data_IF_521185962472
#
_entry.id   IF_521185962472
#
_cell.length_a   1.000
_cell.length_b   1.000
_cell.length_c   1.000
_cell.angle_alpha   90.00
_cell.angle_beta   90.00
_cell.angle_gamma   90.00
#
_symmetry.space_group_name_H-M   'P 1'
#
loop_
_entity.id
_entity.type
_entity.pdbx_description
1 polymer ?
#
# COMPACT_ATOMS: atom_id res chain seq x y z
N UNK A 1 6.16 -3.55 -24.59
CA UNK A 1 5.52 -2.30 -23.78
C UNK A 1 5.62 -1.95 -22.45
N UNK A 2 5.68 -1.84 -21.83
CA UNK A 2 4.94 -1.07 -20.21
C UNK A 2 3.55 -0.93 -20.52
N UNK A 3 2.98 -1.24 -19.23
CA UNK A 3 1.30 -0.82 -19.45
C UNK A 3 1.42 0.41 -18.88
N UNK A 4 0.23 1.21 -19.62
CA UNK A 4 0.24 2.44 -18.81
C UNK A 4 -0.75 1.74 -17.33
N UNK A 5 -0.39 2.28 -16.66
CA UNK A 5 -0.72 2.07 -15.02
C UNK A 5 -2.43 2.64 -14.75
N UNK A 6 -3.15 2.38 -14.29
CA UNK A 6 -4.36 3.42 -13.73
C UNK A 6 -4.56 4.46 -13.24
N UNK A 7 -3.42 4.94 -12.60
CA UNK A 7 -3.01 6.11 -11.59
C UNK A 7 -2.65 6.96 -12.93
N UNK A 8 -2.06 6.75 -13.60
CA UNK A 8 -1.47 7.69 -14.71
C UNK A 8 -3.00 8.19 -15.89
N UNK A 9 -3.65 7.06 -15.93
CA UNK A 9 -5.57 7.32 -16.66
C UNK A 9 -6.00 8.54 -15.66
N UNK A 10 -5.84 7.82 -14.40
CA UNK A 10 -6.93 8.84 -13.81
C UNK A 10 -6.39 10.33 -13.55
N UNK A 11 -4.77 10.52 -13.83
CA UNK A 11 -4.59 11.69 -13.61
C UNK A 11 -5.01 12.59 -14.93
N UNK A 12 -4.64 11.81 -15.87
CA UNK A 12 -4.59 12.90 -17.22
C UNK A 12 -6.30 13.33 -17.32
N UNK A 13 -7.16 11.99 -16.38
CA UNK A 13 -8.43 12.65 -16.86
C UNK A 13 -8.79 13.95 -15.84
N UNK A 14 -8.16 13.69 -14.46
CA UNK A 14 -8.06 14.49 -13.71
C UNK A 14 -7.53 15.88 -13.83
N UNK A 15 -6.21 16.06 -14.58
CA UNK A 15 -6.26 17.17 -14.92
C UNK A 15 -6.69 17.95 -16.16
N UNK A 16 -7.36 16.87 -17.34
CA UNK A 16 -8.41 17.35 -18.14
C UNK A 16 -9.21 18.04 -17.31
N UNK A 17 -10.07 17.54 -16.63
CA UNK A 17 -10.94 17.93 -15.98
C UNK A 17 -10.48 19.27 -15.03
N UNK A 18 -9.61 19.31 -14.84
CA UNK A 18 -9.37 21.10 -14.17
C UNK A 18 -8.86 21.55 -14.93
N UNK A 19 -8.65 21.56 -16.65
CA UNK A 19 -8.18 22.43 -17.04
C UNK A 19 -9.88 22.93 -17.75
N UNK A 20 -10.29 21.98 -18.36
CA UNK A 20 -11.87 22.03 -18.83
C UNK A 20 -12.59 22.76 -18.20
N UNK A 21 -12.65 22.66 -16.47
CA UNK A 21 -13.53 23.50 -15.50
C UNK A 21 -13.31 25.14 -15.38
N UNK A 22 -11.84 25.39 -15.49
CA UNK A 22 -10.77 26.78 -15.19
C UNK A 22 -11.73 27.77 -15.62
N UNK A 23 -12.14 27.77 -17.27
CA UNK A 23 -12.88 28.97 -17.14
C UNK A 23 -14.24 29.49 -16.80
N UNK A 24 -14.69 28.58 -15.89
CA UNK A 24 -16.25 29.25 -14.79
C UNK A 24 -15.61 28.96 -13.40
N UNK A 25 -14.70 28.21 -13.03
CA UNK A 25 -14.65 28.22 -11.54
C UNK A 25 -12.76 28.54 -10.85
N UNK A 26 -11.94 28.27 -11.78
CA UNK A 26 -10.67 28.43 -11.42
C UNK A 26 -9.89 29.32 -12.09
N UNK A 27 -9.46 29.94 -11.78
CA UNK A 27 -8.06 31.13 -12.73
C UNK A 27 -7.00 30.84 -12.83
N UNK A 28 -6.23 30.20 -12.15
CA UNK A 28 -5.36 29.58 -12.96
C UNK A 28 -4.98 27.78 -12.90
N UNK A 29 -5.72 27.09 -13.76
CA UNK A 29 -5.66 25.77 -14.13
C UNK A 29 -4.14 25.17 -13.63
N UNK A 30 -3.35 25.89 -13.49
CA UNK A 30 -2.00 25.12 -12.82
C UNK A 30 -2.02 24.55 -11.97
N UNK A 31 -2.56 25.38 -10.58
CA UNK A 31 -2.44 25.22 -9.54
C UNK A 31 -3.64 24.04 -8.78
N UNK A 32 -4.81 24.00 -10.01
CA UNK A 32 -5.96 23.08 -9.56
C UNK A 32 -5.64 21.53 -10.75
N UNK A 33 -4.63 21.78 -11.43
CA UNK A 33 -3.96 20.17 -11.89
C UNK A 33 -3.21 20.15 -10.98
N UNK A 34 -2.13 20.77 -10.46
CA UNK A 34 -0.82 20.26 -9.41
C UNK A 34 -1.74 20.05 -8.30
N UNK A 35 -2.41 20.20 -7.71
CA UNK A 35 -3.25 19.65 -6.57
C UNK A 35 -3.79 18.49 -6.92
N UNK A 36 -4.67 18.32 -8.32
CA UNK A 36 -4.69 16.97 -8.51
C UNK A 36 -4.63 15.99 -8.63
N UNK A 37 -3.34 16.35 -9.33
CA UNK A 37 -1.99 15.64 -9.64
C UNK A 37 -1.67 14.92 -8.11
N UNK A 38 -1.50 15.20 -7.28
CA UNK A 38 -0.67 15.00 -5.68
C UNK A 38 -1.50 14.58 -5.08
N UNK A 39 -3.43 14.98 -5.21
CA UNK A 39 -4.62 14.29 -4.29
C UNK A 39 -4.82 13.23 -4.91
N UNK A 40 -3.91 12.22 -6.15
CA UNK A 40 -4.84 11.26 -6.68
C UNK A 40 -3.70 10.31 -6.28
N UNK A 41 -3.94 9.16 -5.30
CA UNK A 41 -3.48 8.32 -4.43
C UNK A 41 -3.91 7.12 -5.13
N UNK A 42 -2.97 5.92 -4.19
CA UNK A 42 -3.70 4.46 -4.39
C UNK A 42 -4.96 4.23 -3.82
N UNK A 43 -5.27 4.74 -2.90
CA UNK A 43 -6.24 4.61 -1.98
C UNK A 43 -7.22 5.88 -2.17
N UNK A 44 -8.39 5.96 -2.38
CA UNK A 44 -9.45 7.24 -1.68
C UNK A 44 -9.37 7.53 -0.64
N UNK A 45 -8.80 6.86 0.60
CA UNK A 45 -8.71 7.41 1.97
C UNK A 45 -6.75 8.19 1.73
N UNK A 46 -6.13 8.02 1.26
CA UNK A 46 -5.00 8.62 0.47
C UNK A 46 -5.24 9.71 -0.10
N UNK A 47 -6.36 10.16 -0.91
CA UNK A 47 -6.29 10.80 -1.41
C UNK A 47 -7.28 12.01 -0.85
N UNK A 48 -7.82 11.64 0.17
CA UNK A 48 -8.81 12.41 0.77
C UNK A 48 -8.02 13.37 2.07
N UNK A 49 -7.05 11.84 2.42
CA UNK A 49 -5.57 12.89 3.63
C UNK A 49 -4.99 13.58 3.13
N UNK A 50 -3.85 13.42 2.01
CA UNK A 50 -3.11 14.11 0.95
C UNK A 50 -4.41 15.52 0.66
N UNK A 51 -5.26 15.49 0.30
CA UNK A 51 -6.19 16.40 -0.10
C UNK A 51 -6.51 17.77 1.08
N UNK A 52 -6.36 16.95 2.40
CA UNK A 52 -6.74 17.67 3.20
C UNK A 52 -5.69 18.56 3.77
N UNK A 53 -4.08 17.81 3.82
CA UNK A 53 -3.11 18.63 4.06
C UNK A 53 -2.65 19.42 3.32
N UNK A 54 -2.87 19.45 1.60
CA UNK A 54 -3.10 20.36 0.79
C UNK A 54 -3.65 21.71 1.14
N UNK A 55 -5.06 21.67 1.04
CA UNK A 55 -5.63 22.50 1.38
C UNK A 55 -5.42 23.52 2.72
N UNK A 56 -5.12 22.93 3.54
CA UNK A 56 -4.39 23.30 5.49
C UNK A 56 -3.16 24.10 5.40
N UNK A 57 -1.88 23.26 4.53
CA UNK A 57 -0.42 24.14 4.14
C UNK A 57 -0.91 25.17 3.12
N UNK A 58 -1.90 25.08 1.99
CA UNK A 58 -2.04 26.37 1.07
C UNK A 58 -2.95 27.09 1.84
N UNK A 59 -3.89 27.31 2.93
CA UNK A 59 -4.05 28.50 3.54
C UNK A 59 -2.97 29.12 4.74
N UNK A 60 -2.22 28.42 5.07
CA UNK A 60 -1.30 28.34 6.05
C UNK A 60 0.05 29.86 5.54
N UNK A 61 0.09 28.68 4.15
CA UNK A 61 1.05 29.63 2.69
C UNK A 61 0.47 30.76 2.70
N UNK A 62 -1.20 30.68 2.25
CA UNK A 62 -1.75 31.90 1.69
C UNK A 62 -1.82 33.12 3.13
N UNK A 63 -1.72 32.69 3.94
CA UNK A 63 -1.93 33.84 5.06
C UNK A 63 -0.74 34.63 4.77
N UNK A 64 0.24 34.11 5.32
CA UNK A 64 1.67 34.35 5.63
C UNK A 64 2.05 35.25 4.53
N UNK A 65 2.07 34.74 3.00
CA UNK A 65 2.13 35.13 1.85
C UNK A 65 1.56 36.36 1.54
N UNK A 66 0.02 36.79 2.46
CA UNK A 66 -0.79 37.84 2.74
C UNK A 66 0.11 38.83 3.04
N UNK A 67 0.56 38.35 4.56
CA UNK A 67 0.87 39.71 5.41
C UNK A 67 2.28 39.67 4.71
N UNK A 68 3.42 38.79 4.63
CA UNK A 68 4.45 39.45 3.58
C UNK A 68 4.40 40.48 3.20
N UNK A 69 3.39 40.10 1.74
CA UNK A 69 3.25 41.27 0.67
C UNK A 69 2.37 42.60 1.22
N UNK A 70 1.72 42.69 2.09
CA UNK A 70 0.76 43.72 2.61
C UNK A 70 2.09 44.66 3.43
N UNK A 71 2.82 43.71 4.72
CA UNK A 71 3.92 44.40 5.50
C UNK A 71 5.00 45.02 4.55
N UNK A 72 5.35 44.17 3.73
CA UNK A 72 7.08 44.04 3.03
C UNK A 72 7.44 44.21 1.49
N UNK A 73 8.32 44.62 1.21
CA UNK A 73 7.95 44.81 -0.67
C UNK A 73 8.64 43.46 -1.06
N UNK A 74 7.51 43.15 -1.93
CA UNK A 74 7.49 42.12 -2.92
C UNK A 74 8.62 42.10 -3.85
N UNK A 75 8.36 41.07 -4.56
CA UNK A 75 9.72 40.80 -5.16
C UNK A 75 11.68 40.57 -4.35
N UNK A 76 11.45 40.89 -3.19
CA UNK A 76 12.69 40.73 -2.71
C UNK A 76 13.35 39.29 -2.17
N UNK A 77 14.53 39.05 -2.78
CA UNK A 77 15.06 37.58 -2.18
C UNK A 77 15.43 37.21 -0.55
N UNK A 78 15.45 38.45 -0.18
CA UNK A 78 15.83 38.40 1.54
C UNK A 78 14.62 38.13 2.41
N UNK A 79 13.42 38.64 1.75
CA UNK A 79 11.79 38.80 2.08
C UNK A 79 11.90 37.46 2.03
N UNK A 80 11.43 36.68 0.30
CA UNK A 80 11.23 35.83 -0.18
C UNK A 80 12.06 34.52 0.90
N UNK A 81 13.49 34.56 1.01
CA UNK A 81 13.70 33.45 2.45
C UNK A 81 13.67 33.47 3.66
N UNK A 82 13.90 34.90 4.60
CA UNK A 82 12.78 34.81 5.97
C UNK A 82 11.51 34.35 6.08
N UNK A 83 10.66 34.75 4.53
CA UNK A 83 9.07 34.22 4.66
C UNK A 83 9.22 32.73 4.54
N UNK A 84 9.94 32.44 3.52
CA UNK A 84 10.10 30.51 3.40
C UNK A 84 10.59 30.31 4.93
N UNK A 85 11.56 30.37 5.71
CA UNK A 85 12.07 29.80 6.88
C UNK A 85 10.51 29.64 7.67
N UNK A 86 10.63 31.28 8.18
CA UNK A 86 9.19 31.66 9.18
C UNK A 86 7.97 30.34 8.16
N UNK A 87 7.60 30.09 7.14
CA UNK A 87 6.62 29.68 6.85
C UNK A 87 6.78 27.91 7.04
N UNK A 88 8.23 27.09 7.06
CA UNK A 88 8.59 26.01 7.22
C UNK A 88 8.45 26.19 9.08
N UNK A 89 9.11 26.81 9.99
CA UNK A 89 8.58 27.18 11.07
C UNK A 89 7.51 27.24 11.71
N UNK A 90 6.57 27.22 11.12
CA UNK A 90 5.38 27.26 11.64
C UNK A 90 4.81 26.36 11.26
N UNK A 91 5.25 25.32 9.80
CA UNK A 91 4.26 24.69 10.02
C UNK A 91 4.62 23.35 10.44
N UNK A 92 6.09 23.42 11.04
CA UNK A 92 6.53 22.30 11.86
C UNK A 92 6.04 22.71 13.60
N UNK A 93 5.88 24.04 14.12
CA UNK A 93 5.41 24.13 15.10
C UNK A 93 3.58 23.73 15.20
N UNK A 94 3.32 23.85 13.93
CA UNK A 94 2.02 23.52 13.99
C UNK A 94 1.59 21.73 13.83
N UNK A 95 2.68 21.10 13.77
CA UNK A 95 3.15 19.70 13.50
C UNK A 95 1.77 19.57 12.67
N UNK A 96 2.45 20.16 11.09
CA UNK A 96 2.01 19.93 9.39
C UNK A 96 3.86 19.39 9.24
N UNK A 97 3.94 18.38 9.53
CA UNK A 97 5.07 18.05 8.53
C UNK A 97 5.08 17.62 6.96
N UNK A 98 3.61 17.16 6.66
CA UNK A 98 3.58 16.79 5.40
C UNK A 98 3.38 18.10 4.49
N UNK A 99 2.85 19.32 5.06
CA UNK A 99 2.08 20.47 4.15
C UNK A 99 3.08 21.39 4.06
N UNK A 100 4.69 21.40 4.73
CA UNK A 100 5.52 22.23 4.33
C UNK A 100 6.26 22.45 3.50
N UNK A 101 6.05 21.69 2.18
CA UNK A 101 6.32 21.99 0.61
C UNK A 101 5.70 22.98 0.02
N UNK A 102 3.73 22.34 0.17
CA UNK A 102 2.66 22.98 -0.56
C UNK A 102 2.52 24.62 -0.09
N UNK A 103 2.78 24.75 1.91
CA UNK A 103 2.67 26.22 2.42
C UNK A 103 3.87 27.00 1.79
N UNK A 104 4.94 26.75 1.35
CA UNK A 104 5.89 27.34 1.14
C UNK A 104 5.60 27.31 -0.37
N UNK A 105 5.17 27.02 -1.25
CA UNK A 105 5.32 27.02 -2.64
C UNK A 105 3.84 28.01 -2.67
N UNK A 106 3.27 27.91 -1.96
CA UNK A 106 1.33 28.67 -1.89
C UNK A 106 2.13 30.62 -1.50
N UNK A 107 3.27 30.59 -0.21
CA UNK A 107 3.81 31.35 0.08
C UNK A 107 4.77 32.27 -0.85
N UNK A 108 5.53 31.78 -1.77
CA UNK A 108 6.13 32.01 -2.74
C UNK A 108 5.35 32.72 -4.24
N UNK A 109 4.52 31.68 -4.63
CA UNK A 109 3.64 32.13 -4.97
C UNK A 109 2.75 33.78 -5.31
N UNK A 110 2.78 33.71 -3.62
CA UNK A 110 1.70 34.82 -3.48
C UNK A 110 2.81 36.07 -3.45
N UNK A 111 4.25 35.83 -2.76
CA UNK A 111 4.89 36.74 -3.12
C UNK A 111 5.87 37.50 -4.33
N UNK A 112 6.16 36.24 -5.34
CA UNK A 112 6.49 36.52 -6.49
C UNK A 112 5.76 36.32 -7.46
N UNK A 113 4.26 36.46 -7.36
CA UNK A 113 3.53 36.57 -8.20
C UNK A 113 2.17 37.65 -8.08
N UNK A 114 2.65 38.44 -7.15
CA UNK A 114 1.44 39.84 -6.84
C UNK A 114 1.95 40.98 -7.54
N UNK A 115 0.42 41.10 -8.30
CA UNK A 115 0.28 42.36 -8.96
C UNK A 115 -0.61 43.20 -7.67
N UNK A 116 0.36 44.41 -7.07
CA UNK A 116 0.05 44.82 -5.70
C UNK A 116 -1.83 44.95 -5.75
N UNK A 117 -1.98 45.49 -6.39
CA UNK A 117 -3.81 45.66 -6.50
C UNK A 117 -4.74 45.00 -5.98
N UNK A 118 -4.31 43.80 -5.90
CA UNK A 118 -5.52 42.37 -5.41
C UNK A 118 -4.72 41.25 -4.75
N UNK A 119 -4.02 41.82 -3.70
CA UNK A 119 -3.36 40.72 -3.07
C UNK A 119 -4.26 39.87 -2.16
N UNK A 120 -5.21 40.59 -1.64
CA UNK A 120 -6.11 39.65 -0.65
C UNK A 120 -6.99 38.46 -2.01
N UNK A 121 -7.47 39.18 -3.00
CA UNK A 121 -8.01 38.20 -3.98
C UNK A 121 -7.29 36.98 -4.53
N UNK A 122 -5.65 37.39 -5.27
CA UNK A 122 -4.71 36.35 -5.20
C UNK A 122 -4.80 35.87 -4.26
N UNK A 123 -4.68 35.47 -2.92
CA UNK A 123 -4.46 34.70 -1.79
C UNK A 123 -5.60 34.09 -1.77
N UNK A 124 -7.09 34.69 -1.75
CA UNK A 124 -7.90 33.80 -1.67
C UNK A 124 -8.17 32.61 -3.06
N UNK A 125 -7.68 32.96 -4.14
CA UNK A 125 -7.98 32.14 -5.08
C UNK A 125 -7.13 31.48 -5.37
N UNK A 126 -5.86 31.25 -4.95
CA UNK A 126 -4.91 30.32 -4.48
C UNK A 126 -5.75 28.68 -3.40
N UNK A 127 -6.07 29.26 -2.44
CA UNK A 127 -7.06 28.57 -1.74
C UNK A 127 -7.98 27.79 -2.58
N UNK A 128 -8.79 28.59 -3.35
CA UNK A 128 -9.87 28.03 -4.25
C UNK A 128 -9.22 27.26 -5.48
N UNK A 129 -8.69 27.37 -5.83
CA UNK A 129 -8.04 26.79 -6.88
C UNK A 129 -7.24 25.75 -6.87
N UNK A 130 -6.07 25.47 -5.64
CA UNK A 130 -5.79 23.96 -5.11
C UNK A 130 -7.06 23.37 -4.50
N UNK A 131 -8.29 24.07 -3.85
CA UNK A 131 -9.55 23.23 -3.41
C UNK A 131 -10.41 22.78 -4.64
N UNK A 132 -10.38 23.42 -5.62
CA UNK A 132 -11.00 22.82 -6.77
C UNK A 132 -9.96 21.07 -6.97
N UNK A 133 -8.93 21.46 -7.27
CA UNK A 133 -7.82 20.63 -8.33
C UNK A 133 -8.13 19.22 -7.13
N UNK A 134 -7.95 19.71 -5.59
CA UNK A 134 -7.71 18.48 -4.57
C UNK A 134 -9.41 18.01 -4.53
N UNK A 135 -10.64 18.41 -5.01
CA UNK A 135 -11.86 18.02 -5.03
C UNK A 135 -11.90 16.99 -6.26
N UNK A 136 -11.65 17.82 -7.44
CA UNK A 136 -11.47 16.68 -8.70
C UNK A 136 -10.64 15.58 -8.74
N UNK A 137 -9.22 16.19 -8.04
CA UNK A 137 -8.54 14.66 -7.63
C UNK A 137 -9.70 13.10 -6.93
N UNK A 138 -10.08 13.99 -5.62
CA UNK A 138 -10.58 12.91 -4.98
C UNK A 138 -11.82 12.22 -5.50
N UNK A 139 -13.01 13.01 -6.58
CA UNK A 139 -13.93 13.00 -7.00
C UNK A 139 -13.38 11.60 -8.31
N UNK A 140 -12.62 11.60 -9.34
CA UNK A 140 -11.27 10.66 -10.20
C UNK A 140 -11.43 9.95 -9.14
N UNK A 141 -10.74 9.52 -8.22
CA UNK A 141 -9.90 8.43 -8.15
C UNK A 141 -11.19 7.78 -7.33
N UNK A 142 -12.30 8.27 -6.68
CA UNK A 142 -13.26 7.68 -6.33
C UNK A 142 -14.45 7.00 -7.44
N UNK A 143 -14.41 7.70 -8.53
CA UNK A 143 -15.39 7.34 -9.71
C UNK A 143 -14.41 6.12 -10.65
N UNK A 144 -12.95 6.32 -10.67
CA UNK A 144 -12.71 5.75 -11.61
C UNK A 144 -12.00 4.41 -10.80
N UNK A 145 -12.60 3.29 -11.24
CA UNK A 145 -11.44 1.83 -10.41
C UNK A 145 -11.45 2.09 -9.08
N UNK A 146 -12.35 1.54 -8.64
CA UNK A 146 -12.27 1.60 -7.01
C UNK A 146 -11.25 0.02 -6.93
N UNK A 147 -10.03 0.01 -6.35
CA UNK A 147 -9.19 -1.28 -6.45
C UNK A 147 -9.82 -2.03 -5.88
N UNK A 148 -10.04 -3.00 -5.94
CA UNK A 148 -10.81 -4.30 -5.34
C UNK A 148 -9.48 -5.23 -4.48
N UNK A 149 -9.03 -4.16 -3.52
CA UNK A 149 -7.82 -4.67 -2.17
C UNK A 149 -8.51 -5.80 -2.19
N UNK A 150 -9.55 -6.51 -1.73
CA UNK A 150 -9.83 -7.72 -1.51
C UNK A 150 -9.43 -8.81 -2.03
N UNK A 151 -9.88 -9.16 -3.17
CA UNK A 151 -9.60 -9.58 -4.14
C UNK A 151 -8.21 -10.09 -4.58
N UNK A 152 -7.20 -8.94 -4.72
CA UNK A 152 -5.64 -9.09 -4.66
C UNK A 152 -5.46 -9.68 -3.56
N UNK A 153 -5.66 -9.60 -2.11
CA UNK A 153 -4.95 -10.14 -0.84
C UNK A 153 -5.43 -11.86 -0.80
N UNK A 154 -6.62 -11.90 -1.67
CA UNK A 154 -7.23 -13.48 -1.89
C UNK A 154 -6.09 -14.21 -2.81
N UNK A 155 -6.15 -13.48 -4.12
CA UNK A 155 -5.12 -13.91 -4.72
C UNK A 155 -3.48 -14.10 -4.84
N UNK A 156 -3.23 -12.87 -3.79
CA UNK A 156 -2.06 -13.41 -3.15
C UNK A 156 -1.84 -14.30 -2.36
N UNK A 157 -2.67 -14.95 -1.81
CA UNK A 157 -2.34 -16.41 -0.70
C UNK A 157 -2.91 -17.14 -1.51
N UNK A 158 -3.81 -17.49 -2.88
CA UNK A 158 -3.74 -18.29 -3.51
C UNK A 158 -2.35 -18.73 -3.97
N UNK A 159 -1.65 -18.32 -4.87
CA UNK A 159 -0.65 -17.95 -5.26
C UNK A 159 0.42 -18.61 -4.20
N UNK A 160 0.75 -17.86 -2.68
CA UNK A 160 1.67 -18.05 -1.58
C UNK A 160 1.64 -19.71 -1.54
N UNK A 161 -0.05 -20.43 -1.29
CA UNK A 161 -0.43 -21.56 -0.91
C UNK A 161 0.40 -22.57 -2.05
N UNK A 162 0.13 -22.01 -3.41
CA UNK A 162 0.89 -22.85 -5.14
C UNK A 162 1.95 -22.88 -4.77
N UNK A 163 2.71 -22.47 -4.18
CA UNK A 163 4.37 -22.14 -4.19
C UNK A 163 4.74 -22.99 -2.98
N UNK A 164 4.13 -23.40 -1.87
CA UNK A 164 3.89 -23.99 -0.77
C UNK A 164 4.15 -25.32 -1.05
N UNK A 165 2.90 -25.56 -1.83
CA UNK A 165 2.39 -27.17 -2.72
C UNK A 165 3.71 -27.51 -3.48
N UNK A 166 4.30 -26.74 -4.11
CA UNK A 166 5.22 -27.08 -5.23
C UNK A 166 6.50 -27.10 -4.35
N UNK A 167 7.06 -26.58 -3.30
CA UNK A 167 7.93 -27.01 -1.87
C UNK A 167 7.89 -28.23 -1.70
N UNK A 168 6.50 -28.40 -0.93
CA UNK A 168 6.07 -30.17 -0.58
C UNK A 168 6.29 -31.10 -1.60
N UNK A 169 5.65 -31.11 -2.73
CA UNK A 169 5.71 -31.42 -3.93
C UNK A 169 7.11 -32.32 -4.09
N UNK A 170 7.92 -31.02 -4.44
CA UNK A 170 9.43 -31.45 -4.46
C UNK A 170 10.29 -31.98 -3.85
N UNK A 171 9.78 -31.57 -2.30
CA UNK A 171 10.22 -32.62 -0.99
C UNK A 171 9.85 -34.03 -0.81
N UNK A 172 8.85 -34.51 -1.14
CA UNK A 172 8.24 -35.72 -1.59
C UNK A 172 8.58 -36.50 -1.97
N UNK A 173 8.37 -35.89 -3.45
CA UNK A 173 8.93 -36.59 -4.45
C UNK A 173 10.26 -36.41 -4.82
N UNK A 174 10.74 -35.83 -4.87
CA UNK A 174 12.34 -36.00 -5.61
C UNK A 174 13.07 -36.23 -4.25
N UNK A 175 12.91 -36.50 -2.72
CA UNK A 175 14.15 -36.26 -1.75
C UNK A 175 15.38 -35.79 -2.49
N UNK A 176 15.26 -34.71 -3.21
CA UNK A 176 16.22 -33.52 -3.91
C UNK A 176 15.96 -32.47 -2.81
N UNK A 177 16.64 -31.64 -2.27
CA UNK A 177 16.74 -30.18 -2.45
C UNK A 177 16.89 -29.43 -3.52
N UNK A 178 16.05 -29.37 -4.83
CA UNK A 178 16.06 -28.42 -5.85
C UNK A 178 16.07 -27.34 -5.61
N UNK A 179 16.57 -26.12 -6.00
CA UNK A 179 17.11 -25.00 -5.73
C UNK A 179 15.22 -24.07 -5.44
N UNK A 180 14.75 -24.19 -4.35
CA UNK A 180 13.30 -23.57 -4.00
C UNK A 180 13.90 -22.15 -4.23
N UNK A 181 13.24 -21.57 -4.95
CA UNK A 181 13.11 -19.92 -5.28
C UNK A 181 12.54 -19.47 -3.99
N UNK A 182 12.90 -19.32 -2.86
CA UNK A 182 12.63 -18.54 -1.78
C UNK A 182 12.46 -17.34 -1.73
N UNK A 183 13.34 -16.59 -2.70
CA UNK A 183 13.16 -14.92 -3.35
C UNK A 183 11.26 -15.02 -3.77
N UNK A 184 10.96 -15.80 -4.05
CA UNK A 184 9.55 -15.65 -4.68
C UNK A 184 8.28 -15.63 -3.93
N UNK A 185 8.47 -16.51 -2.69
CA UNK A 185 7.55 -16.62 -1.93
C UNK A 185 8.25 -15.18 -0.82
N UNK A 186 9.15 -14.69 -0.56
CA UNK A 186 9.54 -13.46 -0.16
C UNK A 186 8.57 -12.50 -0.48
N UNK A 187 8.81 -12.36 -1.86
CA UNK A 187 8.00 -11.39 -2.41
C UNK A 187 6.77 -11.19 -3.17
N UNK A 188 6.47 -12.57 -3.13
CA UNK A 188 4.77 -12.68 -2.85
C UNK A 188 4.36 -12.19 -0.84
N UNK A 189 4.86 -12.50 -0.41
CA UNK A 189 4.57 -12.66 1.03
C UNK A 189 4.39 -10.59 1.24
N UNK A 190 5.71 -10.06 0.76
CA UNK A 190 6.29 -8.65 1.05
C UNK A 190 4.88 -8.15 -0.01
N UNK A 191 4.48 -8.55 -0.84
CA UNK A 191 3.23 -7.65 -2.36
C UNK A 191 1.85 -7.69 -1.41
N UNK A 192 1.81 -9.34 -0.55
CA UNK A 192 0.49 -9.30 0.52
C UNK A 192 0.59 -7.87 1.40
N UNK A 193 1.35 -8.08 2.36
CA UNK A 193 1.57 -7.10 3.32
C UNK A 193 1.37 -5.60 2.80
N UNK A 194 2.11 -4.71 1.41
CA UNK A 194 1.70 -4.24 1.18
C UNK A 194 -0.16 -3.91 0.26
N UNK A 195 -0.71 -4.87 -0.01
CA UNK A 195 -1.97 -4.88 -0.30
C UNK A 195 -2.76 -4.87 0.75
N UNK A 196 -2.52 -5.38 1.52
CA UNK A 196 -2.95 -5.18 2.80
C UNK A 196 -3.17 -4.28 3.47
N UNK A 197 -2.04 -3.56 3.58
CA UNK A 197 -1.78 -2.10 4.43
C UNK A 197 -2.86 -0.97 3.30
N UNK A 198 -2.64 -1.07 1.97
CA UNK A 198 -3.56 -0.59 0.94
C UNK A 198 -4.92 -0.67 1.34
N UNK A 199 -5.78 -1.81 1.71
CA UNK A 199 -6.82 -2.49 1.72
C UNK A 199 -7.53 -1.90 2.91
N UNK A 200 -6.74 -1.78 4.42
CA UNK A 200 -7.09 -1.48 5.97
C UNK A 200 -7.09 0.10 5.57
N UNK A 201 -6.29 1.07 4.81
CA UNK A 201 -6.48 2.32 4.64
C UNK A 201 -7.37 2.84 3.64
N UNK A 202 -8.55 1.61 2.89
CA UNK A 202 -9.41 1.78 2.21
C UNK A 202 -11.07 1.59 2.63
N UNK A 203 -10.75 0.78 3.70
CA UNK A 203 -11.75 -0.06 4.02
C UNK A 203 -12.28 1.21 5.85
N UNK A 204 -11.56 1.75 5.84
CA UNK A 204 -11.40 2.52 7.56
C UNK A 204 -12.36 3.78 7.05
N UNK A 205 -12.80 3.92 6.15
CA UNK A 205 -13.64 5.28 5.15
C UNK A 205 -14.71 4.71 4.55
N UNK A 206 -14.84 3.34 4.50
CA UNK A 206 -16.13 3.18 4.11
C UNK A 206 -17.77 3.05 5.10
N UNK A 207 -16.69 2.43 6.69
CA UNK A 207 -17.77 2.21 7.99
C UNK A 207 -17.61 2.95 8.50
N UNK A 208 -18.18 3.78 8.67
CA UNK A 208 -18.44 5.09 9.83
C UNK A 208 -19.42 4.43 10.51
N UNK A 209 -20.43 3.38 9.81
CA UNK A 209 -21.56 2.33 10.56
C UNK A 209 -21.54 1.31 11.13
N UNK A 210 -20.13 0.65 10.86
CA UNK A 210 -19.85 -0.54 11.18
C UNK A 210 -18.69 -1.19 11.98
N UNK A 211 -17.98 -0.26 12.90
CA UNK A 211 -16.70 -0.06 13.38
C UNK A 211 -16.41 -1.94 13.81
N UNK A 212 -17.23 -2.22 14.63
CA UNK A 212 -16.90 -4.26 15.07
C UNK A 212 -16.86 -5.10 14.26
N UNK A 213 -17.10 -4.86 12.79
CA UNK A 213 -17.07 -6.34 11.78
C UNK A 213 -15.70 -5.90 10.94
N UNK A 214 -15.45 -5.02 11.35
CA UNK A 214 -13.99 -4.53 10.50
C UNK A 214 -12.70 -4.76 11.01
N UNK A 215 -12.91 -4.77 12.20
CA UNK A 215 -11.55 -5.18 13.60
C UNK A 215 -11.19 -6.39 13.61
N UNK A 216 -12.43 -7.53 13.16
CA UNK A 216 -12.25 -8.66 13.21
C UNK A 216 -11.42 -9.34 11.97
N UNK A 217 -12.05 -8.58 10.92
CA UNK A 217 -11.28 -8.88 9.54
C UNK A 217 -9.80 -8.77 9.18
N UNK A 218 -9.35 -7.36 9.70
CA UNK A 218 -8.36 -6.62 9.65
C UNK A 218 -7.40 -7.99 10.63
N UNK A 219 -7.76 -7.84 12.33
CA UNK A 219 -6.62 -9.12 12.91
C UNK A 219 -7.15 -10.75 12.40
N UNK A 220 -8.10 -10.91 11.64
CA UNK A 220 -7.63 -11.86 10.89
C UNK A 220 -6.97 -12.12 10.11
N UNK A 221 -6.68 -11.18 9.05
CA UNK A 221 -5.86 -11.02 7.55
C UNK A 221 -4.22 -10.85 8.29
N UNK A 222 -3.44 -10.14 9.63
CA UNK A 222 -2.70 -9.59 10.09
C UNK A 222 -2.07 -11.23 10.78
N UNK A 223 -3.05 -12.06 10.91
CA UNK A 223 -2.85 -13.50 11.87
C UNK A 223 -2.10 -14.42 10.41
N UNK A 224 -2.80 -13.81 9.50
CA UNK A 224 -2.92 -14.78 7.97
C UNK A 224 -1.50 -14.15 7.98
N UNK A 225 -1.36 -12.97 7.58
CA UNK A 225 0.14 -12.70 6.75
C UNK A 225 1.33 -12.80 8.38
N UNK A 226 1.40 -13.32 9.19
CA UNK A 226 2.15 -13.84 10.35
C UNK A 226 2.41 -15.24 10.41
N UNK A 227 1.01 -15.96 9.51
CA UNK A 227 1.32 -17.53 9.36
C UNK A 227 2.28 -17.68 8.06
N UNK A 228 2.25 -16.92 7.15
CA UNK A 228 2.94 -16.54 5.55
C UNK A 228 4.44 -16.23 6.28
N UNK A 229 4.55 -15.88 6.68
CA UNK A 229 6.00 -15.67 7.48
C UNK A 229 6.98 -16.33 8.15
N UNK A 230 6.12 -17.55 9.12
CA UNK A 230 6.52 -18.24 10.03
C UNK A 230 6.57 -19.33 8.71
N UNK A 231 5.92 -19.88 7.68
CA UNK A 231 5.81 -20.81 6.69
C UNK A 231 7.22 -19.80 6.03
N UNK A 232 7.16 -19.43 5.02
CA UNK A 232 8.96 -19.26 4.53
C UNK A 232 9.83 -19.01 5.71
N UNK A 233 9.56 -18.60 7.26
CA UNK A 233 11.23 -19.08 7.92
C UNK A 233 11.27 -20.22 8.05
N UNK A 234 10.35 -21.20 8.35
CA UNK A 234 10.50 -22.81 8.37
C UNK A 234 11.02 -23.47 6.95
N UNK A 235 10.42 -23.27 5.74
CA UNK A 235 10.98 -23.74 4.64
C UNK A 235 12.45 -23.25 4.58
N UNK A 236 12.87 -22.25 4.57
CA UNK A 236 14.40 -21.67 4.21
C UNK A 236 15.35 -22.31 5.22
N UNK A 237 14.53 -22.55 6.39
CA UNK A 237 15.38 -23.05 7.20
C UNK A 237 15.64 -24.88 7.00
N UNK A 238 15.08 -25.77 6.24
CA UNK A 238 14.78 -26.54 5.74
C UNK A 238 15.53 -26.86 4.27
N UNK A 239 15.58 -25.65 3.90
CA UNK A 239 16.36 -25.34 2.39
C UNK A 239 17.69 -25.29 2.66
N UNK A 240 17.90 -25.14 3.99
CA UNK A 240 19.39 -24.74 4.24
C UNK A 240 20.02 -26.63 4.81
N UNK A 241 19.59 -27.28 5.07
CA UNK A 241 20.43 -27.82 5.83
C UNK A 241 20.64 -29.18 4.87
N UNK A 242 21.80 -29.09 4.99
CA UNK A 242 23.12 -29.96 3.62
C UNK A 242 22.72 -31.24 3.70
N UNK A 243 22.06 -32.27 5.29
CA UNK A 243 22.30 -33.54 5.09
C UNK A 243 21.07 -34.73 4.83
N UNK A 244 21.25 -35.85 4.58
CA UNK A 244 20.49 -36.82 4.19
C UNK A 244 19.28 -36.76 5.07
N UNK A 245 17.68 -36.56 4.78
CA UNK A 245 16.69 -35.82 5.66
C UNK A 245 16.38 -37.23 6.34
N UNK A 246 15.87 -37.64 6.73
CA UNK A 246 15.03 -38.77 7.54
C UNK A 246 13.62 -37.85 8.45
N UNK A 247 12.37 -38.90 7.66
CA UNK A 247 10.96 -38.38 8.31
C UNK A 247 10.89 -39.23 9.70
N UNK A 248 10.18 -38.71 10.86
CA UNK A 248 9.84 -39.16 11.74
C UNK A 248 8.40 -39.53 11.39
N UNK A 249 7.62 -41.09 12.38
CA UNK A 249 6.00 -41.44 11.88
C UNK A 249 5.07 -40.30 12.20
N UNK A 250 5.64 -39.42 12.84
CA UNK A 250 4.27 -37.95 12.74
C UNK A 250 3.98 -37.57 11.51
N UNK A 251 5.37 -37.01 11.32
CA UNK A 251 5.25 -35.78 10.06
C UNK A 251 4.94 -37.03 8.52
N UNK A 252 5.33 -38.15 8.44
CA UNK A 252 4.94 -39.02 7.46
C UNK A 252 3.14 -39.34 7.53
N UNK A 253 2.93 -39.69 8.54
CA UNK A 253 1.17 -39.61 8.60
C UNK A 253 0.46 -38.77 7.84
N UNK A 254 0.88 -37.07 8.93
CA UNK A 254 0.35 -35.82 8.09
C UNK A 254 0.80 -35.93 6.86
N UNK A 255 1.59 -35.76 6.08
CA UNK A 255 2.14 -36.23 4.58
C UNK A 255 1.40 -36.69 4.02
N UNK A 256 1.07 -38.28 4.75
CA UNK A 256 0.19 -39.15 3.72
C UNK A 256 -1.47 -38.64 3.69
N UNK A 257 -1.82 -37.72 4.89
CA UNK A 257 -3.32 -37.71 4.79
C UNK A 257 -3.12 -36.19 3.99
N UNK A 258 -2.07 -35.23 3.92
CA UNK A 258 -2.39 -34.21 2.78
C UNK A 258 -2.12 -34.51 0.94
N UNK A 259 -1.13 -35.77 1.16
CA UNK A 259 -1.27 -36.09 0.21
C UNK A 259 -1.60 -38.14 -0.12
N UNK A 260 -2.68 -37.89 -0.14
CA UNK A 260 -3.21 -39.64 0.15
C UNK A 260 -2.35 -40.97 -1.17
N UNK A 261 -2.60 -40.00 -2.15
CA UNK A 261 -2.23 -40.22 -3.74
C UNK A 261 -0.71 -40.56 -4.51
N UNK A 262 0.24 -40.14 -3.40
CA UNK A 262 1.58 -39.55 -3.34
C UNK A 262 2.28 -40.85 -2.89
N UNK A 263 3.59 -41.38 -3.42
CA UNK A 263 4.50 -42.10 -2.80
C UNK A 263 5.58 -40.97 -2.24
N UNK A 264 5.54 -40.95 -0.70
CA UNK A 264 6.44 -40.57 -0.09
C UNK A 264 7.56 -41.00 0.31
N UNK A 265 8.78 -40.27 -0.30
CA UNK A 265 10.60 -41.18 -0.72
C UNK A 265 11.03 -40.47 0.48
N UNK A 266 10.82 -40.77 1.50
CA UNK A 266 11.52 -40.64 2.92
C UNK A 266 12.29 -42.04 3.82
N UNK A 267 12.76 -42.24 4.16
CA UNK A 267 13.13 -42.89 5.26
C UNK A 267 12.91 -42.84 6.28
N UNK A 268 12.40 -43.53 7.03
CA UNK A 268 11.40 -43.53 8.51
C UNK A 268 12.51 -43.54 9.91
N UNK A 269 13.10 -42.59 10.27
CA UNK A 269 13.97 -42.49 11.42
C UNK A 269 13.73 -41.70 12.49
N UNK A 270 13.14 -42.14 13.73
CA UNK A 270 12.35 -40.99 14.69
C UNK A 270 14.01 -40.75 15.21
N UNK A 271 15.27 -40.73 15.39
CA UNK A 271 16.38 -40.29 16.27
C UNK A 271 17.58 -39.02 15.17
N UNK A 272 17.14 -39.33 14.05
CA UNK A 272 17.64 -38.75 12.74
C UNK A 272 17.03 -37.79 12.69
N UNK A 273 17.56 -36.30 11.76
CA UNK A 273 16.78 -35.25 11.59
C UNK A 273 16.02 -34.57 12.23
N UNK A 274 16.42 -34.08 13.82
CA UNK A 274 15.34 -33.79 14.88
C UNK A 274 14.88 -32.50 14.33
N UNK A 275 15.66 -31.37 13.56
CA UNK A 275 15.56 -30.00 13.40
C UNK A 275 14.99 -30.07 11.74
N UNK A 276 15.57 -31.08 11.47
CA UNK A 276 14.29 -31.10 9.59
C UNK A 276 12.45 -31.19 10.32
N UNK A 277 12.72 -32.30 11.07
CA UNK A 277 11.40 -32.93 11.79
C UNK A 277 10.31 -31.71 12.33
N UNK A 278 11.07 -30.78 13.30
CA UNK A 278 10.70 -29.81 13.98
C UNK A 278 9.85 -28.82 13.01
N UNK A 279 11.04 -28.18 12.26
CA UNK A 279 10.63 -27.27 10.65
C UNK A 279 9.54 -27.93 10.37
N UNK A 280 9.47 -29.08 9.51
CA UNK A 280 8.59 -29.68 9.17
C UNK A 280 7.02 -29.84 9.42
N UNK A 281 7.32 -30.60 10.69
CA UNK A 281 6.07 -29.96 11.63
C UNK A 281 5.31 -28.50 11.63
N UNK A 282 5.67 -27.83 11.77
CA UNK A 282 5.66 -25.91 11.28
C UNK A 282 5.19 -25.81 10.02
N UNK A 283 5.79 -26.11 9.18
CA UNK A 283 5.48 -25.71 7.60
C UNK A 283 3.73 -26.74 7.64
N UNK A 284 3.69 -28.28 7.82
CA UNK A 284 2.46 -28.67 7.98
C UNK A 284 1.26 -28.65 8.51
N UNK A 285 1.78 -28.05 9.85
CA UNK A 285 0.55 -27.10 10.83
C UNK A 285 0.03 -26.12 10.62
N UNK A 286 0.96 -24.91 9.96
CA UNK A 286 0.51 -23.69 9.27
C UNK A 286 -0.24 -23.95 8.13
N UNK A 287 0.50 -24.70 7.65
CA UNK A 287 -0.01 -24.68 5.73
C UNK A 287 -1.67 -25.67 5.84
N UNK A 288 -1.73 -26.37 6.94
CA UNK A 288 -2.86 -27.20 7.02
C UNK A 288 -4.01 -25.59 7.48
N UNK A 289 -3.57 -24.77 8.56
CA UNK A 289 -4.19 -23.36 8.90
C UNK A 289 -4.94 -23.04 8.04
N UNK A 290 -3.92 -22.24 6.97
CA UNK A 290 -3.85 -21.29 5.99
C UNK A 290 -4.94 -22.20 4.81
N UNK A 291 -4.57 -23.20 4.49
CA UNK A 291 -5.86 -24.20 3.71
C UNK A 291 -7.43 -24.20 4.18
N UNK A 292 -7.39 -24.49 5.39
CA UNK A 292 -9.25 -24.70 6.15
C UNK A 292 -9.35 -22.78 6.33
N UNK A 293 -8.30 -21.80 6.44
CA UNK A 293 -8.88 -20.80 6.20
C UNK A 293 -9.32 -20.12 4.69
N UNK A 294 -9.29 -20.69 3.82
CA UNK A 294 -9.23 -20.51 2.00
C UNK A 294 -10.32 -21.06 1.95
N UNK A 295 -10.46 -22.06 2.06
CA UNK A 295 -11.80 -22.79 1.92
C UNK A 295 -12.66 -22.45 2.90
N UNK A 296 -12.62 -21.91 3.96
CA UNK A 296 -13.69 -21.18 4.73
C UNK A 296 -14.47 -19.49 3.30
N UNK A 297 -13.37 -19.31 3.39
CA UNK A 297 -13.53 -18.03 2.34
C UNK A 297 -14.39 -18.49 1.03
N UNK A 298 -14.14 -19.68 0.73
CA UNK A 298 -14.96 -20.13 -0.80
C UNK A 298 -13.71 -20.47 -1.97
N UNK A 299 -12.46 -20.40 -1.20
CA UNK A 299 -11.37 -20.40 -2.45
C UNK A 299 -11.50 -22.29 -2.52
N UNK A 300 -11.52 -23.23 -3.06
CA UNK A 300 -10.70 -24.35 -3.52
C UNK A 300 -9.80 -24.01 -4.48
N UNK A 301 -8.42 -24.88 -3.59
CA UNK A 301 -7.13 -24.99 -4.07
C UNK A 301 -7.51 -25.75 -4.81
N UNK A 302 -7.80 -25.85 -5.91
CA UNK A 302 -7.50 -27.03 -6.97
C UNK A 302 -5.70 -27.85 -6.57
N UNK A 303 -6.26 -28.99 -6.04
CA UNK A 303 -4.96 -30.17 -6.38
C UNK A 303 -4.64 -30.12 -8.11
N UNK A 304 -3.74 -29.67 -8.85
CA UNK A 304 -3.29 -30.19 -10.10
C UNK A 304 -2.93 -31.10 -9.84
N UNK A 305 -3.69 -32.14 -10.31
CA UNK A 305 -3.31 -33.50 -10.96
C UNK A 305 -3.26 -33.29 -12.32
N UNK A 306 -1.51 -33.58 -12.37
CA UNK A 306 -0.99 -33.47 -13.16
C UNK A 306 0.15 -34.72 -12.87
#
# INVERSE_FOLDING_TARGET
MKHIGMRTIKTGIGIFLCVLLSPFIVKTPLYAALACTVSIQTSVKGSITTGFSRIKGTILGGIIGFLFSYFLVADNALICALGSVLTIYLCIQFNMKDEVSIAVVTFLSINLGSVQDHLVYHSIQRVIDNSVGVFIGICVNYLLARPNHAKDVIKSLEFICLDIEKFLDTLTLKNKKQNFHIENLESLIHSLEKTHLDCTISIDYNNISDGVYIDEKEKSINNLIIICKELCFHIQSITHLEQKLYINSSNYETLKNLYPNTEIKFEIDETKSPVFNYHLNKVLSRYSSLKEFLIRIGIEIDIIEE
#
